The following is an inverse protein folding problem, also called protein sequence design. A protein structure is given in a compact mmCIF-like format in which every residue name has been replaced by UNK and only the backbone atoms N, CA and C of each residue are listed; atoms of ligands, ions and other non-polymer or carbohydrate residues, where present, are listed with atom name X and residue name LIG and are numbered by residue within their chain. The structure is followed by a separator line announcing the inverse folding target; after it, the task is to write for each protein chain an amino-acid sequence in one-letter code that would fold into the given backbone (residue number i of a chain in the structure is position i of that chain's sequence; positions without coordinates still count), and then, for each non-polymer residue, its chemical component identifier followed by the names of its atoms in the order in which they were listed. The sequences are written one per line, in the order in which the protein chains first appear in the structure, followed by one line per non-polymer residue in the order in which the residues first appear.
data_IF_362585978906
#
_entry.id   IF_362585978906
#
_cell.length_a   1.000
_cell.length_b   1.000
_cell.length_c   1.000
_cell.angle_alpha   90.00
_cell.angle_beta   90.00
_cell.angle_gamma   90.00
#
_symmetry.space_group_name_H-M   'P 1'
#
loop_
_entity.id
_entity.type
_entity.pdbx_description
1 polymer ?
#
# COMPACT_ATOMS: atom_id res chain seq x y z
N UNK A 1 -25.56 2.14 -37.69
CA UNK A 1 -24.95 2.29 -36.60
C UNK A 1 -23.69 2.96 -37.28
N UNK A 2 -23.45 4.43 -36.44
CA UNK A 2 -22.23 4.95 -37.87
C UNK A 2 -20.68 4.05 -37.40
N UNK A 3 -19.66 4.53 -38.21
CA UNK A 3 -17.69 3.69 -37.74
C UNK A 3 -17.78 4.13 -35.97
N UNK A 4 -18.02 5.53 -35.75
CA UNK A 4 -17.72 6.40 -34.52
C UNK A 4 -18.91 5.66 -33.45
N UNK A 5 -19.35 5.24 -33.24
CA UNK A 5 -20.53 4.65 -32.48
C UNK A 5 -19.97 3.17 -32.52
N UNK A 6 -19.20 2.67 -33.18
CA UNK A 6 -18.91 1.29 -32.84
C UNK A 6 -17.41 1.47 -32.09
N UNK A 7 -16.51 2.42 -32.60
CA UNK A 7 -15.54 2.39 -32.28
C UNK A 7 -15.77 2.71 -29.59
N UNK A 8 -16.94 3.84 -30.00
CA UNK A 8 -17.48 4.25 -28.62
C UNK A 8 -17.53 2.63 -27.96
N UNK A 9 -18.20 1.74 -28.45
CA UNK A 9 -19.03 0.96 -27.94
C UNK A 9 -17.78 -0.08 -27.75
N UNK A 10 -16.76 -0.13 -28.83
CA UNK A 10 -15.78 -1.15 -28.48
C UNK A 10 -15.04 -0.70 -27.15
N UNK A 11 -14.61 0.70 -27.44
CA UNK A 11 -14.10 0.59 -25.91
C UNK A 11 -14.42 1.14 -24.71
N UNK A 12 -16.41 1.26 -24.58
CA UNK A 12 -16.69 0.86 -23.30
C UNK A 12 -16.79 -0.50 -22.93
N UNK A 13 -16.93 -1.26 -24.12
CA UNK A 13 -16.91 -2.87 -23.72
C UNK A 13 -15.58 -3.42 -23.46
N UNK A 14 -14.41 -2.72 -23.51
CA UNK A 14 -12.91 -2.87 -23.13
C UNK A 14 -12.76 -3.03 -21.94
N UNK A 15 -13.75 -1.34 -21.57
CA UNK A 15 -13.08 -0.77 -20.18
C UNK A 15 -13.74 -1.89 -19.44
N UNK A 16 -15.08 -2.02 -19.56
CA UNK A 16 -16.06 -2.82 -18.82
C UNK A 16 -15.81 -4.10 -18.49
N UNK A 17 -14.88 -5.27 -19.51
CA UNK A 17 -14.03 -6.29 -19.48
C UNK A 17 -13.07 -6.41 -18.47
N UNK A 18 -12.68 -4.99 -18.81
CA UNK A 18 -11.26 -4.76 -18.09
C UNK A 18 -11.27 -5.06 -16.66
N UNK A 19 -12.47 -4.44 -16.51
CA UNK A 19 -12.77 -3.98 -14.97
C UNK A 19 -13.21 -5.08 -14.11
N UNK A 20 -14.35 -5.97 -14.94
CA UNK A 20 -15.02 -7.19 -14.39
C UNK A 20 -13.53 -8.18 -14.46
N UNK A 21 -13.06 -8.55 -15.61
CA UNK A 21 -11.55 -9.18 -15.17
C UNK A 21 -10.64 -9.14 -13.95
N UNK A 22 -10.47 -7.62 -13.70
CA UNK A 22 -9.74 -7.14 -12.56
C UNK A 22 -10.48 -7.34 -11.37
N UNK A 23 -11.87 -7.43 -11.37
CA UNK A 23 -12.91 -7.44 -9.83
C UNK A 23 -12.60 -9.15 -9.70
N UNK A 24 -12.53 -10.07 -10.73
CA UNK A 24 -12.99 -11.44 -10.56
C UNK A 24 -11.71 -11.91 -9.90
N UNK A 25 -10.31 -11.41 -10.95
CA UNK A 25 -8.94 -11.90 -10.20
C UNK A 25 -8.76 -11.11 -8.64
N UNK A 26 -9.06 -10.12 -8.38
CA UNK A 26 -8.93 -9.38 -6.84
C UNK A 26 -9.80 -10.40 -5.70
N UNK A 27 -10.81 -11.00 -6.97
CA UNK A 27 -11.83 -11.80 -5.43
C UNK A 27 -12.51 -10.88 -4.27
N UNK A 28 -12.64 -9.21 -4.97
CA UNK A 28 -13.13 -8.79 -3.91
C UNK A 28 -13.72 -7.42 -4.96
N UNK A 29 -14.68 -6.79 -3.97
CA UNK A 29 -15.55 -4.69 -4.45
C UNK A 29 -15.50 -4.15 -3.57
N UNK A 30 -14.86 -3.07 -3.55
CA UNK A 30 -14.16 -3.02 -4.99
C UNK A 30 -12.84 -3.00 -5.08
N UNK A 31 -12.10 -3.44 -6.31
CA UNK A 31 -10.76 -4.03 -6.69
C UNK A 31 -9.80 -3.21 -6.04
N UNK A 32 -9.86 -1.97 -5.91
CA UNK A 32 -9.62 -0.67 -5.98
C UNK A 32 -9.38 0.00 -4.05
N UNK A 33 -8.24 0.80 -4.01
CA UNK A 33 -8.41 1.24 -2.66
C UNK A 33 -7.50 2.41 -3.02
N UNK A 34 -8.01 3.85 -2.73
CA UNK A 34 -7.21 5.03 -2.79
C UNK A 34 -6.43 5.01 -1.56
N UNK A 35 -5.51 6.19 -2.14
CA UNK A 35 -4.07 6.11 -1.13
C UNK A 35 -4.32 7.87 -0.55
N UNK A 36 -4.41 7.39 0.90
CA UNK A 36 -5.22 8.67 1.69
C UNK A 36 -3.94 9.45 2.02
N UNK A 37 -2.84 9.00 2.56
CA UNK A 37 -1.79 9.35 3.37
C UNK A 37 -0.56 9.14 2.73
N UNK A 38 0.27 9.60 3.61
CA UNK A 38 1.63 9.85 3.20
C UNK A 38 2.93 8.65 3.70
N UNK A 39 1.69 7.74 4.49
CA UNK A 39 2.58 6.31 5.44
C UNK A 39 3.31 5.56 4.52
N UNK A 40 3.41 5.72 3.07
CA UNK A 40 3.81 4.64 2.53
C UNK A 40 4.90 4.91 1.25
N UNK A 41 4.54 6.37 1.44
CA UNK A 41 5.77 6.95 0.10
C UNK A 41 7.31 7.39 0.87
N UNK A 42 7.94 7.20 -0.14
CA UNK A 42 9.37 7.21 -0.16
C UNK A 42 10.09 8.23 -0.37
N UNK A 43 9.36 9.31 -0.86
CA UNK A 43 10.36 10.66 -0.92
C UNK A 43 8.66 11.56 -1.28
N UNK A 44 9.39 12.99 -0.79
CA UNK A 44 8.25 14.25 -1.35
C UNK A 44 8.20 14.30 -2.64
N UNK A 45 8.69 13.69 -3.54
CA UNK A 45 8.35 13.76 -4.95
C UNK A 45 7.34 12.30 -5.62
N UNK A 46 6.81 12.28 -6.40
CA UNK A 46 6.38 11.30 -7.10
C UNK A 46 7.32 10.24 -7.50
N UNK A 47 7.70 8.72 -6.66
CA UNK A 47 8.19 7.78 -7.53
C UNK A 47 7.34 6.66 -7.89
N UNK A 48 7.91 6.14 -8.78
CA UNK A 48 7.21 4.82 -9.79
C UNK A 48 7.14 3.19 -9.04
N UNK A 49 6.25 2.50 -8.53
CA UNK A 49 6.75 1.53 -8.02
C UNK A 49 7.06 1.71 -6.64
N UNK A 50 6.10 2.61 -5.77
CA UNK A 50 5.86 2.82 -4.47
C UNK A 50 5.03 3.27 -4.05
N UNK A 51 4.27 3.27 -2.97
CA UNK A 51 2.61 3.53 -2.93
C UNK A 51 2.70 4.99 -2.48
N UNK A 52 2.11 6.07 -3.27
CA UNK A 52 2.11 7.78 -3.10
C UNK A 52 0.87 8.43 -2.81
N UNK A 53 0.74 9.14 -2.07
CA UNK A 53 -0.92 9.74 -1.69
C UNK A 53 -1.26 10.16 -2.95
N UNK A 54 -2.40 9.66 -3.39
CA UNK A 54 -3.70 10.02 -4.48
C UNK A 54 -2.97 8.35 -5.71
N UNK A 55 -2.12 8.00 -5.67
CA UNK A 55 -2.34 6.42 -5.99
C UNK A 55 -3.78 6.24 -5.91
N UNK A 56 -4.43 4.99 -6.89
CA UNK A 56 -5.26 4.29 -6.90
C UNK A 56 -4.49 2.80 -6.45
N UNK A 57 -4.72 2.20 -5.71
CA UNK A 57 -3.63 0.77 -5.46
C UNK A 57 -4.90 -0.70 -5.85
N UNK A 58 -4.49 -1.71 -6.55
CA UNK A 58 -5.39 -2.80 -6.43
C UNK A 58 -4.98 -3.52 -5.66
N UNK A 59 -6.03 -4.28 -4.98
CA UNK A 59 -5.87 -5.13 -4.04
C UNK A 59 -6.52 -6.14 -4.23
N UNK A 60 -6.36 -7.23 -3.83
CA UNK A 60 -6.42 -9.17 -4.16
C UNK A 60 -6.92 -9.16 -2.53
N UNK A 61 -8.05 -10.15 -2.46
CA UNK A 61 -8.91 -10.46 -1.45
C UNK A 61 -7.53 -11.93 -1.24
N UNK A 62 -7.49 -11.41 0.73
CA UNK A 62 -6.43 -12.25 1.22
C UNK A 62 -7.73 -13.53 1.99
N UNK A 63 -7.95 -14.93 2.02
CA UNK A 63 -8.71 -15.79 2.37
C UNK A 63 -7.83 -16.66 3.16
N UNK A 64 -6.97 -16.82 2.94
CA UNK A 64 -5.60 -17.64 3.65
C UNK A 64 -4.30 -16.66 4.22
N UNK A 65 -4.19 -15.56 4.81
CA UNK A 65 -3.18 -14.69 4.80
C UNK A 65 -1.71 -15.72 5.27
N UNK A 66 -1.76 -16.40 6.12
CA UNK A 66 -0.48 -17.09 6.24
C UNK A 66 0.33 -17.50 4.76
N UNK A 67 -0.50 -17.66 3.60
CA UNK A 67 0.20 -18.69 2.39
C UNK A 67 0.06 -17.43 1.57
N UNK A 68 -0.13 -16.51 1.82
CA UNK A 68 -0.71 -15.51 0.86
C UNK A 68 0.09 -14.03 0.77
N UNK A 69 0.03 -13.93 2.25
CA UNK A 69 1.08 -12.54 2.99
C UNK A 69 2.49 -13.23 2.76
N UNK A 70 3.40 -12.95 2.14
CA UNK A 70 4.95 -12.86 1.89
C UNK A 70 5.37 -11.64 3.25
N UNK A 71 6.04 -11.82 4.52
CA UNK A 71 6.30 -10.96 5.05
C UNK A 71 7.62 -10.19 4.71
N UNK A 72 8.44 -8.57 5.20
CA UNK A 72 9.35 -8.69 5.04
C UNK A 72 10.65 -9.45 5.44
N UNK A 73 10.21 -10.04 6.56
CA UNK A 73 11.34 -11.11 6.84
C UNK A 73 11.60 -12.11 5.66
N UNK A 74 10.39 -12.85 5.12
CA UNK A 74 10.60 -13.97 4.38
C UNK A 74 10.87 -13.38 3.00
N UNK A 75 10.37 -11.91 2.54
CA UNK A 75 10.90 -11.64 1.21
C UNK A 75 12.37 -11.25 1.05
N UNK A 76 12.79 -10.58 2.33
CA UNK A 76 14.38 -10.47 2.00
C UNK A 76 15.07 -11.86 1.98
N UNK A 77 14.88 -13.00 2.66
CA UNK A 77 15.41 -13.88 2.20
C UNK A 77 15.09 -14.99 0.83
N UNK A 78 14.20 -14.44 0.40
CA UNK A 78 13.46 -14.91 -0.77
C UNK A 78 13.82 -14.29 -2.10
N UNK A 79 14.30 -13.22 -2.03
CA UNK A 79 13.99 -11.88 -2.99
C UNK A 79 12.61 -11.88 -3.31
N UNK A 80 11.94 -11.94 -2.71
CA UNK A 80 9.99 -11.43 -2.96
C UNK A 80 10.10 -10.02 -2.39
N UNK A 81 10.02 -8.82 -3.40
CA UNK A 81 10.18 -7.29 -3.11
C UNK A 81 8.08 -6.99 -3.77
N UNK A 82 7.41 -6.13 -2.84
CA UNK A 82 6.51 -5.23 -3.52
C UNK A 82 6.77 -4.00 -3.13
N UNK A 83 6.33 -2.87 -4.07
CA UNK A 83 6.42 -1.40 -3.95
C UNK A 83 8.30 -1.02 -3.28
N UNK A 84 8.44 -1.24 -4.34
CA UNK A 84 10.61 -1.24 -4.25
C UNK A 84 11.27 -2.14 -2.95
N UNK A 85 10.30 -2.75 -1.93
CA UNK A 85 10.98 -3.12 -0.46
C UNK A 85 10.44 -4.75 -0.41
N UNK A 86 11.20 -5.49 0.11
CA UNK A 86 10.51 -6.33 0.53
C UNK A 86 9.09 -6.68 1.34
N UNK A 87 8.89 -8.11 1.02
CA UNK A 87 7.84 -8.43 1.50
C UNK A 87 6.20 -7.92 0.63
N UNK A 88 5.18 -8.11 0.97
CA UNK A 88 4.01 -7.82 0.67
C UNK A 88 3.46 -6.78 1.65
N UNK A 89 2.99 -5.78 0.86
CA UNK A 89 1.94 -4.51 1.85
C UNK A 89 0.86 -4.89 1.79
N UNK A 90 -0.01 -4.93 2.86
CA UNK A 90 -1.46 -5.68 3.30
C UNK A 90 -2.40 -4.59 3.93
N UNK A 91 -3.21 -4.22 3.23
CA UNK A 91 -4.56 -3.26 3.66
C UNK A 91 -5.16 -4.80 5.34
N UNK A 92 -5.37 -3.96 6.29
CA UNK A 92 -5.84 -4.16 7.21
C UNK A 92 -6.98 -3.35 8.01
N UNK A 93 -7.76 -4.13 8.87
CA UNK A 93 -9.04 -3.08 9.83
C UNK A 93 -8.65 -2.97 10.97
N UNK A 94 -7.67 -1.88 11.36
CA UNK A 94 -7.16 -1.53 12.66
C UNK A 94 -8.47 -1.45 13.74
N UNK A 95 -8.11 -2.04 15.09
CA UNK A 95 -8.64 -1.93 16.27
C UNK A 95 -9.98 -1.02 16.07
N UNK A 96 -9.12 0.47 16.07
CA UNK A 96 -10.73 1.57 15.68
C UNK A 96 -11.60 1.61 14.55
N UNK A 97 -11.38 0.56 13.68
CA UNK A 97 -12.18 -0.04 12.65
C UNK A 97 -11.58 0.95 11.23
N UNK A 98 -10.38 1.46 11.17
CA UNK A 98 -10.00 2.74 9.91
C UNK A 98 -9.13 0.88 9.08
N UNK A 99 -9.21 1.39 7.82
CA UNK A 99 -8.45 0.71 6.94
C UNK A 99 -6.95 1.13 6.81
N UNK A 100 -6.15 0.41 6.92
CA UNK A 100 -4.81 0.63 6.89
C UNK A 100 -4.06 -0.36 6.01
N UNK A 101 -2.99 0.28 5.26
CA UNK A 101 -2.34 0.38 4.18
C UNK A 101 -0.88 0.01 4.36
N UNK A 102 -0.19 -0.98 5.02
CA UNK A 102 1.07 -0.74 5.52
C UNK A 102 1.99 -2.19 5.18
N UNK A 103 3.21 -2.53 5.09
CA UNK A 103 4.02 -3.39 4.79
C UNK A 103 3.97 -4.61 5.85
N UNK A 104 3.82 -5.98 5.86
CA UNK A 104 3.56 -6.80 6.69
C UNK A 104 5.54 -6.92 7.07
N UNK A 105 5.49 -6.97 8.04
CA UNK A 105 6.96 -6.79 8.34
C UNK A 105 7.47 -8.21 8.68
N UNK A 106 6.65 -9.00 9.61
CA UNK A 106 6.73 -10.77 10.33
C UNK A 106 5.44 -10.80 10.86
N UNK A 107 5.47 -11.85 11.08
CA UNK A 107 4.10 -12.57 11.52
C UNK A 107 4.91 -13.33 12.83
N UNK A 108 4.22 -12.78 14.00
CA UNK A 108 4.51 -13.31 15.43
C UNK A 108 3.60 -14.15 16.03
N UNK A 109 4.09 -15.25 16.40
CA UNK A 109 3.37 -16.28 17.09
C UNK A 109 4.02 -16.45 18.22
N UNK A 110 3.87 -17.27 19.34
CA UNK A 110 3.99 -17.28 20.85
C UNK A 110 4.06 -18.76 21.49
N UNK A 111 4.88 -19.08 22.13
CA UNK A 111 4.98 -20.72 22.58
C UNK A 111 5.56 -20.37 23.97
N UNK A 112 4.35 -20.52 24.99
CA UNK A 112 4.29 -20.42 25.92
C UNK A 112 4.09 -18.66 26.05
N UNK A 113 5.08 -17.84 27.11
CA UNK A 113 5.80 -16.46 26.45
C UNK A 113 6.82 -16.26 26.29
N UNK A 114 7.24 -17.35 25.03
CA UNK A 114 8.52 -16.72 24.45
C UNK A 114 7.68 -16.11 22.74
N UNK A 115 8.60 -15.24 22.71
CA UNK A 115 7.65 -14.79 20.93
C UNK A 115 8.63 -15.77 20.02
N UNK A 116 7.35 -15.98 18.96
CA UNK A 116 8.13 -16.92 18.04
C UNK A 116 7.86 -16.45 16.54
N UNK A 117 8.39 -15.48 15.88
CA UNK A 117 8.62 -14.98 14.61
C UNK A 117 8.57 -16.19 13.48
N UNK A 118 7.74 -15.95 13.01
CA UNK A 118 7.48 -17.25 11.92
C UNK A 118 8.70 -16.86 10.28
N UNK A 119 9.42 -17.47 10.43
CA UNK A 119 10.75 -16.77 9.20
C UNK A 119 11.83 -16.82 9.84
N UNK A 120 12.13 -16.77 11.01
CA UNK A 120 13.00 -16.24 11.46
C UNK A 120 13.87 -17.96 11.77
N UNK A 121 15.46 -17.59 11.12
CA UNK A 121 16.20 -18.53 11.39
C UNK A 121 17.80 -18.39 11.78
N UNK A 122 17.80 -17.43 12.40
CA UNK A 122 18.71 -16.63 13.03
C UNK A 122 20.00 -15.72 12.13
N UNK A 123 18.97 -15.11 11.03
CA UNK A 123 19.47 -14.60 9.98
C UNK A 123 20.21 -13.04 11.13
N UNK A 124 21.69 -13.02 10.67
CA UNK A 124 22.26 -11.86 11.22
C UNK A 124 21.74 -10.65 11.66
N UNK A 125 20.81 -10.00 11.06
CA UNK A 125 20.57 -8.72 10.85
C UNK A 125 19.04 -8.90 11.33
N UNK A 126 18.63 -9.83 12.34
CA UNK A 126 17.90 -9.83 13.16
C UNK A 126 17.78 -10.14 14.32
N UNK A 127 17.00 -9.95 15.36
CA UNK A 127 17.44 -10.32 17.15
C UNK A 127 16.04 -10.23 17.47
N UNK A 128 15.28 -11.43 18.11
CA UNK A 128 14.57 -11.88 18.58
C UNK A 128 14.61 -12.20 20.26
N UNK A 129 14.22 -11.18 21.04
CA UNK A 129 14.25 -11.49 22.36
C UNK A 129 12.72 -11.88 22.75
N UNK A 130 12.55 -12.11 24.43
CA UNK A 130 11.46 -11.97 24.99
C UNK A 130 10.86 -10.46 24.76
N UNK A 131 11.55 -9.26 25.17
CA UNK A 131 10.91 -7.89 25.13
C UNK A 131 10.85 -7.23 23.85
N UNK A 132 11.47 -7.57 22.64
CA UNK A 132 11.60 -6.75 21.42
C UNK A 132 12.35 -8.11 20.20
N UNK A 133 12.03 -7.88 19.14
CA UNK A 133 12.36 -8.09 17.87
C UNK A 133 12.91 -6.61 17.51
N UNK A 134 14.41 -6.53 16.94
CA UNK A 134 15.17 -5.98 16.09
C UNK A 134 15.48 -6.42 14.93
N UNK A 135 15.35 -5.45 13.81
CA UNK A 135 15.66 -6.24 12.42
C UNK A 135 16.68 -4.45 12.16
N UNK A 136 17.29 -5.28 11.38
CA UNK A 136 18.61 -3.83 11.13
C UNK A 136 18.86 -4.00 10.10
N UNK A 137 18.91 -2.15 9.39
CA UNK A 137 18.88 -2.11 7.95
C UNK A 137 17.43 -2.11 7.19
N UNK A 138 16.50 -1.84 7.81
CA UNK A 138 15.01 -2.20 7.01
C UNK A 138 14.44 -0.69 6.50
N UNK A 139 14.06 -1.61 5.38
CA UNK A 139 13.23 -0.43 4.26
C UNK A 139 14.26 0.46 3.79
N UNK A 140 13.64 1.37 2.85
CA UNK A 140 14.17 2.63 1.62
C UNK A 140 15.20 3.41 2.59
N UNK A 141 14.76 3.52 3.78
CA UNK A 141 15.61 4.37 4.67
C UNK A 141 17.15 3.47 5.47
N UNK A 142 16.85 2.37 5.30
CA UNK A 142 18.02 1.70 5.80
C UNK A 142 18.18 2.11 7.75
N UNK A 143 17.16 2.14 7.96
CA UNK A 143 17.17 2.34 9.52
C UNK A 143 16.75 1.21 10.13
N UNK A 144 17.43 1.21 11.40
CA UNK A 144 16.86 -0.29 12.07
C UNK A 144 15.63 0.03 12.90
N UNK A 145 15.03 -1.17 12.68
CA UNK A 145 13.67 -1.02 13.19
C UNK A 145 13.86 -1.85 15.12
N UNK A 146 13.06 -1.33 15.84
CA UNK A 146 12.67 -2.04 16.95
C UNK A 146 11.32 -2.53 17.08
N UNK A 147 10.83 -3.05 17.30
CA UNK A 147 9.44 -3.20 17.42
C UNK A 147 9.13 -4.27 19.33
N UNK A 148 8.67 -3.81 20.37
CA UNK A 148 8.38 -4.21 21.37
C UNK A 148 7.25 -5.14 21.32
N UNK A 149 7.29 -6.40 22.13
CA UNK A 149 6.41 -7.24 21.91
C UNK A 149 6.44 -8.04 23.30
N UNK A 150 6.84 -7.56 24.32
CA UNK A 150 6.54 -7.76 26.00
C UNK A 150 5.20 -7.55 25.94
N UNK A 151 4.28 -6.77 25.35
CA UNK A 151 2.94 -6.22 25.33
C UNK A 151 2.10 -6.88 25.32
N UNK A 152 1.88 -7.82 24.07
CA UNK A 152 1.65 -8.68 22.88
C UNK A 152 2.18 -10.04 23.54
N UNK A 153 2.08 -10.81 24.22
CA UNK A 153 2.11 -12.15 24.86
C UNK A 153 0.85 -12.76 25.17
N UNK A 154 0.63 -13.44 24.19
CA UNK A 154 -0.18 -14.61 23.47
C UNK A 154 -1.21 -14.33 22.20
N UNK A 155 -0.56 -13.28 21.84
CA UNK A 155 -1.56 -12.35 20.33
C UNK A 155 -0.88 -12.72 19.33
N UNK A 156 -1.70 -13.53 18.41
CA UNK A 156 -0.78 -13.75 17.04
C UNK A 156 -1.35 -13.42 16.13
N UNK A 157 -0.29 -12.37 15.02
CA UNK A 157 -0.40 -11.86 14.00
C UNK A 157 -0.02 -11.32 13.53
N UNK A 158 0.39 -10.76 12.12
CA UNK A 158 1.73 -9.62 11.63
C UNK A 158 1.63 -8.01 12.32
N UNK A 159 2.57 -8.18 12.33
CA UNK A 159 3.30 -6.79 12.81
C UNK A 159 3.68 -6.26 11.40
N UNK A 160 3.21 -4.51 11.12
CA UNK A 160 3.27 -3.98 10.16
C UNK A 160 3.46 -3.09 10.35
N UNK A 161 4.19 -1.82 9.34
CA UNK A 161 5.15 -0.68 9.23
C UNK A 161 4.83 -0.54 8.23
N UNK A 162 4.40 1.44 8.17
CA UNK A 162 3.94 2.02 6.64
C UNK A 162 5.78 2.34 6.84
N UNK A 163 6.16 2.57 5.68
CA UNK A 163 7.50 2.04 4.93
C UNK A 163 7.76 3.89 5.29
N UNK A 164 6.94 5.10 5.10
CA UNK A 164 7.62 6.64 5.12
C UNK A 164 7.17 6.50 7.26
N UNK A 165 6.73 5.91 7.75
CA UNK A 165 6.67 6.21 8.83
C UNK A 165 8.00 5.57 9.97
N UNK A 166 8.42 4.74 9.62
CA UNK A 166 9.95 4.21 10.00
C UNK A 166 10.82 5.19 9.05
N UNK A 167 11.31 5.73 7.91
CA UNK A 167 11.76 6.51 7.77
C UNK A 167 11.94 7.89 8.41
N UNK A 168 10.54 8.40 9.30
CA UNK A 168 10.30 9.72 9.62
C UNK A 168 10.47 9.12 11.22
N UNK A 169 10.44 8.25 11.84
CA UNK A 169 10.10 7.94 12.87
C UNK A 169 11.07 8.95 14.12
N UNK A 170 10.57 9.62 15.00
CA UNK A 170 10.98 10.16 15.52
C UNK A 170 11.83 9.68 17.28
N UNK A 171 11.06 8.49 17.35
CA UNK A 171 11.14 7.57 18.40
C UNK A 171 12.18 6.79 18.59
N UNK A 172 13.32 6.74 19.04
CA UNK A 172 14.51 6.77 19.09
C UNK A 172 15.30 5.88 20.23
N UNK A 173 15.24 4.54 20.24
CA UNK A 173 16.30 3.63 21.52
C UNK A 173 17.53 3.88 21.06
N UNK A 174 18.38 4.54 22.01
CA UNK A 174 19.66 4.79 22.00
C UNK A 174 20.33 3.90 22.31
N UNK A 175 20.02 2.73 23.24
CA UNK A 175 20.48 1.79 23.53
C UNK A 175 20.57 0.63 22.27
N UNK A 176 19.62 0.39 21.71
CA UNK A 176 19.54 -0.47 20.78
C UNK A 176 20.05 -0.09 19.21
N UNK A 177 20.45 1.29 19.01
CA UNK A 177 20.71 2.07 18.12
C UNK A 177 19.51 1.78 16.82
N UNK A 178 17.93 2.02 17.41
CA UNK A 178 16.78 1.57 16.41
C UNK A 178 15.30 2.55 16.83
N UNK A 179 14.73 2.76 15.95
CA UNK A 179 13.49 3.52 15.80
C UNK A 179 12.26 2.54 15.86
N UNK A 180 11.32 3.03 16.45
CA UNK A 180 10.05 2.56 16.84
C UNK A 180 9.07 3.57 15.92
N UNK A 181 8.57 1.85 14.67
CA UNK A 181 7.59 2.51 14.04
C UNK A 181 6.70 1.75 13.55
N UNK A 182 6.79 0.76 14.77
CA UNK A 182 5.37 -0.59 14.48
C UNK A 182 4.28 -0.09 14.72
N UNK A 183 3.07 -0.32 13.91
CA UNK A 183 1.93 0.04 13.82
C UNK A 183 1.34 -0.11 15.06
N UNK A 184 1.71 -1.10 15.74
CA UNK A 184 1.86 -1.89 17.19
C UNK A 184 2.08 -1.03 18.39
N UNK A 185 3.46 -0.58 17.96
CA UNK A 185 3.93 0.22 19.13
C UNK A 185 3.75 1.77 18.71
N UNK A 186 2.76 2.42 17.77
CA UNK A 186 2.57 3.65 17.93
C UNK A 186 1.48 3.85 17.87
N UNK A 187 0.42 3.38 18.12
CA UNK A 187 -0.80 3.56 18.78
C UNK A 187 -1.99 3.65 17.17
N UNK A 188 -1.36 2.68 16.07
CA UNK A 188 -2.31 2.96 14.92
C UNK A 188 -3.14 1.80 15.20
N UNK A 189 -2.81 0.16 15.79
CA UNK A 189 -3.71 -0.83 16.24
C UNK A 189 -2.76 -0.75 17.60
N UNK A 190 -3.78 -1.87 18.19
CA UNK A 190 -2.95 -2.17 19.81
C UNK A 190 -2.58 -3.38 19.75
N UNK A 191 -2.31 -4.36 18.65
CA UNK A 191 -2.51 -5.97 18.84
C UNK A 191 -1.70 -6.29 17.71
N UNK A 192 -0.92 -6.98 17.77
CA UNK A 192 -0.69 -8.15 16.18
C UNK A 192 -2.42 -7.78 15.61
N UNK A 193 -1.73 -7.83 13.87
CA UNK A 193 -3.43 -7.73 12.72
C UNK A 193 -3.09 -9.31 12.48
N UNK A 194 -4.43 -9.99 13.44
CA UNK A 194 -5.14 -11.03 13.19
C UNK A 194 -5.22 -11.33 12.17
N UNK A 195 -5.24 -12.83 11.63
CA UNK A 195 -4.84 -13.29 10.20
C UNK A 195 -6.20 -13.20 9.23
N UNK A 196 -7.46 -12.83 10.36
CA UNK A 196 -8.80 -12.82 10.48
C UNK A 196 -9.25 -11.41 10.01
N UNK A 197 -8.24 -10.13 10.50
CA UNK A 197 -8.20 -8.75 9.84
C UNK A 197 -7.72 -8.40 8.81
N UNK A 198 -6.55 -9.15 8.03
CA UNK A 198 -6.59 -8.97 6.69
C UNK A 198 -7.48 -8.95 5.61
N UNK A 199 -7.29 -7.78 4.76
CA UNK A 199 -8.37 -7.79 3.98
C UNK A 199 -8.15 -8.33 2.31
N UNK A 200 -6.77 -8.05 2.33
CA UNK A 200 -6.25 -8.09 0.93
C UNK A 200 -4.84 -7.53 0.75
N UNK A 201 -4.00 -8.29 -0.35
CA UNK A 201 -2.61 -7.62 -0.53
C UNK A 201 -2.74 -6.79 -1.38
N UNK A 202 -1.74 -5.75 -1.58
CA UNK A 202 -1.80 -4.74 -2.67
C UNK A 202 -0.93 -5.48 -3.80
N UNK A 203 -1.21 -5.41 -5.11
CA UNK A 203 -0.39 -5.76 -5.92
C UNK A 203 0.16 -5.04 -7.11
N UNK A 204 -0.71 -3.98 -7.38
CA UNK A 204 -0.26 -2.55 -8.82
C UNK A 204 -0.72 -1.19 -8.38
N UNK A 205 -0.56 -0.46 -8.98
CA UNK A 205 -0.86 1.01 -8.87
C UNK A 205 -1.53 1.84 -10.01
N UNK A 206 -2.34 2.47 -10.05
CA UNK A 206 -2.58 3.60 -10.91
C UNK A 206 -2.15 5.02 -10.36
N UNK A 207 -1.28 5.34 -10.93
CA UNK A 207 -0.88 6.97 -10.62
C UNK A 207 -1.64 8.27 -10.40
N UNK A 208 -1.55 8.66 -9.25
CA UNK A 208 -1.91 10.00 -9.21
C UNK A 208 -3.69 10.37 -9.24
N UNK A 209 -4.40 9.26 -9.94
CA UNK A 209 -5.88 9.51 -10.32
C UNK A 209 -6.73 9.29 -9.05
N UNK A 210 -6.42 8.11 -7.88
CA UNK A 210 -6.84 8.91 -6.70
C UNK A 210 -7.36 10.43 -6.26
N UNK A 211 -6.10 11.61 -6.99
CA UNK A 211 -6.53 12.69 -6.42
C UNK A 211 -7.91 13.35 -6.78
N UNK A 212 -8.63 13.03 -7.81
CA UNK A 212 -9.84 13.25 -8.53
C UNK A 212 -11.00 13.06 -6.87
N UNK A 213 -10.63 12.13 -6.60
CA UNK A 213 -11.31 11.38 -5.20
C UNK A 213 -11.20 12.26 -4.41
N UNK A 214 -9.95 12.62 -3.85
CA UNK A 214 -8.88 12.67 -2.74
C UNK A 214 -9.58 14.62 -2.81
N UNK A 215 -10.04 15.05 -3.88
CA UNK A 215 -10.38 16.62 -3.56
C UNK A 215 -11.20 17.03 -3.85
N UNK A 216 -12.35 15.87 -4.17
CA UNK A 216 -14.15 15.97 -4.25
C UNK A 216 -13.56 16.05 -2.20
N UNK A 217 -13.06 15.11 -1.69
CA UNK A 217 -13.06 14.29 -0.08
C UNK A 217 -12.61 16.01 0.64
N UNK A 218 -11.74 16.51 0.43
CA UNK A 218 -11.36 18.17 0.61
C UNK A 218 -11.99 19.15 0.60
N UNK A 219 -12.77 19.23 -0.57
CA UNK A 219 -13.51 19.98 -0.86
C UNK A 219 -15.06 20.11 0.10
N UNK A 220 -14.85 18.96 0.95
CA UNK A 220 -16.25 18.79 2.36
C UNK A 220 -15.41 18.11 3.43
N UNK A 221 -14.02 18.78 3.27
CA UNK A 221 -13.37 18.72 4.33
C UNK A 221 -12.98 17.35 5.41
N UNK A 222 -13.08 16.25 4.21
CA UNK A 222 -13.30 14.82 4.98
C UNK A 222 -12.10 14.57 4.55
N UNK A 223 -10.84 15.19 3.91
CA UNK A 223 -9.70 14.47 3.84
C UNK A 223 -8.50 15.47 4.50
N UNK A 224 -7.67 15.39 5.83
CA UNK A 224 -7.02 15.90 6.79
C UNK A 224 -5.16 15.44 5.69
N UNK A 225 -5.18 14.57 5.02
CA UNK A 225 -3.73 14.51 4.62
C UNK A 225 -3.38 15.00 3.59
N UNK A 226 -4.05 16.11 2.88
CA UNK A 226 -3.94 16.86 1.78
C UNK A 226 -2.30 17.37 1.66
N UNK A 227 -1.76 17.72 2.32
CA UNK A 227 -0.49 18.20 2.35
C UNK A 227 0.48 16.92 2.14
N UNK A 228 -0.08 15.51 2.29
CA UNK A 228 1.24 14.65 1.94
C UNK A 228 1.26 14.02 0.45
N UNK A 229 0.61 14.89 -0.18
CA UNK A 229 0.50 15.04 -1.79
C UNK A 229 2.27 15.22 -2.13
N UNK A 230 2.72 14.03 -3.24
CA UNK A 230 4.01 14.88 -3.32
C UNK A 230 3.98 15.69 -4.35
N UNK A 231 4.93 16.04 -4.56
CA UNK A 231 5.52 17.23 -5.59
C UNK A 231 5.08 16.55 -6.90
N UNK A 232 4.60 17.37 -7.96
CA UNK A 232 4.41 17.40 -9.17
C UNK A 232 3.41 16.15 -9.43
N UNK A 233 2.67 15.73 -8.10
CA UNK A 233 1.43 14.77 -8.65
C UNK A 233 0.12 15.45 -9.32
N UNK A 234 0.09 16.64 -8.80
CA UNK A 234 -0.81 17.53 -9.69
C UNK A 234 -1.00 17.61 -11.26
N UNK A 235 0.31 18.52 -11.50
CA UNK A 235 0.76 18.34 -13.04
C UNK A 235 1.15 17.05 -13.24
N UNK A 236 1.30 16.09 -13.51
CA UNK A 236 0.91 14.68 -13.75
C UNK A 236 -0.53 14.05 -14.22
N UNK A 237 -1.01 14.70 -13.32
CA UNK A 237 -2.73 14.32 -13.46
C UNK A 237 -3.04 15.45 -14.65
N UNK A 238 -2.96 16.56 -14.24
CA UNK A 238 -3.01 17.87 -15.74
C UNK A 238 -2.67 16.93 -16.86
N UNK A 239 -1.14 16.52 -17.41
CA UNK A 239 -0.92 16.11 -17.97
C UNK A 239 -1.72 15.08 -18.60
N UNK A 240 -2.07 13.60 -17.83
CA UNK A 240 -2.47 12.97 -18.02
C UNK A 240 -4.09 12.94 -18.93
N UNK A 241 -4.50 13.56 -18.25
CA UNK A 241 -5.81 13.95 -18.21
C UNK A 241 -6.62 14.63 -19.61
N UNK A 242 -5.42 15.99 -19.42
CA UNK A 242 -5.45 16.49 -20.91
C UNK A 242 -4.85 15.41 -22.14
N UNK A 243 -4.32 14.57 -21.63
CA UNK A 243 -3.50 13.23 -23.06
C UNK A 243 -4.90 12.83 -23.42
N UNK A 244 -4.96 12.16 -22.16
CA UNK A 244 -6.92 11.40 -22.19
C UNK A 244 -7.80 12.07 -23.19
N UNK A 245 -7.87 13.58 -22.68
CA UNK A 245 -8.95 13.88 -23.61
C UNK A 245 -8.33 14.17 -24.82
N UNK A 246 -7.48 14.92 -25.09
CA UNK A 246 -6.76 15.17 -26.74
C UNK A 246 -6.68 13.76 -27.49
N UNK A 247 -6.64 12.67 -27.01
CA UNK A 247 -7.29 11.16 -27.74
C UNK A 247 -8.18 11.32 -28.24
N UNK A 248 -9.46 11.41 -27.22
CA UNK A 248 -10.53 11.38 -27.40
C UNK A 248 -11.22 12.61 -28.34
N UNK A 249 -10.86 13.59 -27.94
CA UNK A 249 -11.50 14.81 -29.21
C UNK A 249 -10.47 15.02 -30.77
N UNK A 250 -9.18 14.51 -30.48
CA UNK A 250 -8.68 14.98 -31.69
C UNK A 250 -9.21 13.66 -32.96
N UNK A 251 -9.17 12.59 -32.75
CA UNK A 251 -9.74 11.75 -34.13
C UNK A 251 -11.23 12.15 -34.39
N UNK A 252 -12.14 12.33 -33.17
CA UNK A 252 -13.47 12.98 -33.39
C UNK A 252 -13.51 14.25 -33.99
N UNK A 253 -12.72 15.48 -33.72
CA UNK A 253 -12.29 16.52 -34.98
C UNK A 253 -11.89 16.04 -35.94
N UNK A 254 -11.22 15.48 -36.34
CA UNK A 254 -10.57 14.85 -37.54
C UNK A 254 -11.29 14.13 -38.34
N UNK A 255 -12.18 13.44 -37.76
CA UNK A 255 -13.16 12.87 -38.45
C UNK A 255 -14.36 13.71 -39.05
N UNK A 256 -14.72 15.00 -38.31
CA UNK A 256 -15.65 15.56 -38.46
C UNK A 256 -15.52 16.77 -40.03
N UNK A 257 -13.86 16.63 -39.48
CA UNK A 257 -13.60 17.89 -40.55
C UNK A 257 -13.32 17.18 -41.96
N UNK A 258 -12.89 16.11 -41.96
CA UNK A 258 -13.15 15.23 -42.96
C UNK A 258 -14.26 14.88 -43.68
N UNK A 259 -15.70 15.03 -43.06
CA UNK A 259 -16.73 15.07 -43.91
C UNK A 259 -17.41 16.05 -44.26
N UNK A 260 -16.77 17.10 -43.58
CA UNK A 260 -17.00 18.55 -44.34
C UNK A 260 -16.39 18.85 -45.32
N UNK A 261 -15.45 18.31 -45.71
CA UNK A 261 -14.98 18.54 -47.55
C UNK A 261 -15.07 17.40 -47.79
#
# INVERSE_FOLDING_TARGET
MKRTDQIWIAVFAIILVSFAGVTVYSGMWPPVSVVESGSMQHSDTWMAGTINTGDIVFVKKVTDAPNQVVTYLQGNSTGYSTYSEYGSVILYRSSSGAVIIHRAMFYLTWHGSNPVVVGYDNQSWVKVTQDYVLMKNVGYSHRNLVVYVSGMVGESGYITVGDHNLALSSIYNSTLNAYVAADQNIGITDQPVPASHVIAVAYGEIPWFGLIKLNVLRAYGEWPYYKDVPQNSYLYLDLSSALIVAAIVIPYAYAKYRKGK
#
